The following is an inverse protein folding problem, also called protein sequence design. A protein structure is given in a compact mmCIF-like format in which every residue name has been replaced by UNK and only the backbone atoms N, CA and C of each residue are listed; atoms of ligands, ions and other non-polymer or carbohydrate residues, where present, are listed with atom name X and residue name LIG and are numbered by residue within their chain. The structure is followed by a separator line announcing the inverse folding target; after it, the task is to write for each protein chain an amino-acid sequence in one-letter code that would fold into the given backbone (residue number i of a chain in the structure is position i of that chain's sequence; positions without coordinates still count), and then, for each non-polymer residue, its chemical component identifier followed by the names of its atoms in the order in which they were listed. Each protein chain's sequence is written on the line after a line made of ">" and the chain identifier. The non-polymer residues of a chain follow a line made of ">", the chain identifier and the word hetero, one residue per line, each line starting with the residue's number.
data_IF_161584696890
#
_entry.id   IF_161584696890
#
_cell.length_a   1.000
_cell.length_b   1.000
_cell.length_c   1.000
_cell.angle_alpha   90.00
_cell.angle_beta   90.00
_cell.angle_gamma   90.00
#
_symmetry.space_group_name_H-M   'P 1'
#
loop_
_entity.id
_entity.type
_entity.pdbx_description
1 polymer ?
#
# COMPACT_ATOMS: atom_id res chain seq x y z
N UNK A 1 -15.59 -6.78 -7.04
CA UNK A 1 -14.60 -6.80 -7.04
C UNK A 1 -14.25 -5.74 -7.57
N UNK A 2 -12.74 -5.43 -7.42
CA UNK A 2 -12.19 -4.71 -7.52
C UNK A 2 -12.30 -4.89 -9.36
N UNK A 3 -12.04 -3.93 -10.11
CA UNK A 3 -11.61 -4.44 -11.60
C UNK A 3 -10.35 -4.86 -11.38
N UNK A 4 -9.51 -6.06 -11.56
CA UNK A 4 -8.47 -6.61 -11.83
C UNK A 4 -7.64 -5.84 -13.07
N UNK A 5 -8.47 -4.94 -13.48
CA UNK A 5 -7.73 -4.21 -15.15
C UNK A 5 -7.72 -3.05 -14.85
N UNK A 6 -7.95 -2.49 -13.54
CA UNK A 6 -7.21 -0.60 -13.02
C UNK A 6 -6.09 -0.81 -13.42
N UNK A 7 -4.91 -0.54 -14.09
CA UNK A 7 -3.29 -0.03 -13.85
C UNK A 7 -3.17 0.78 -12.67
N UNK A 8 -1.76 0.41 -12.37
CA UNK A 8 -1.19 1.27 -11.06
C UNK A 8 -1.59 2.66 -11.60
N UNK A 9 -1.59 3.57 -10.74
CA UNK A 9 -1.38 4.94 -11.11
C UNK A 9 -0.21 5.83 -11.02
N UNK A 10 0.80 4.66 -10.20
CA UNK A 10 2.16 4.88 -9.71
C UNK A 10 2.74 4.45 -8.62
N UNK A 11 3.64 5.05 -7.78
CA UNK A 11 4.21 4.12 -6.96
C UNK A 11 3.77 5.08 -5.53
N UNK A 12 3.15 5.84 -5.79
CA UNK A 12 2.81 6.49 -4.39
C UNK A 12 2.39 8.28 -4.69
N UNK A 13 1.30 9.16 -3.86
CA UNK A 13 1.18 10.45 -3.82
C UNK A 13 3.01 11.51 -3.88
N UNK A 14 2.71 12.24 -4.58
CA UNK A 14 3.57 13.15 -4.65
C UNK A 14 3.97 14.03 -3.01
N UNK A 15 2.87 14.50 -2.57
CA UNK A 15 2.46 14.63 -1.71
C UNK A 15 2.00 14.25 -0.40
N UNK A 16 2.90 13.43 1.10
CA UNK A 16 2.75 12.46 1.97
C UNK A 16 2.30 13.14 2.76
N UNK A 17 0.77 12.54 3.23
CA UNK A 17 0.46 13.17 5.07
C UNK A 17 1.23 12.10 5.51
N UNK A 18 1.84 12.64 6.44
CA UNK A 18 2.24 12.17 7.55
C UNK A 18 1.73 12.75 8.90
N UNK A 19 1.03 11.96 9.74
CA UNK A 19 0.67 12.14 10.58
C UNK A 19 1.27 10.99 11.84
N UNK A 20 2.05 12.01 13.45
CA UNK A 20 3.35 11.29 13.81
C UNK A 20 1.46 10.17 14.95
N UNK A 21 0.90 10.35 15.09
CA UNK A 21 0.18 9.79 16.01
C UNK A 21 -0.48 8.12 14.72
N UNK A 22 -0.71 8.25 13.95
CA UNK A 22 -1.28 7.23 13.06
C UNK A 22 -0.35 6.70 12.33
N UNK A 23 -0.40 5.39 11.90
CA UNK A 23 0.18 4.68 11.55
C UNK A 23 0.15 5.06 9.90
N UNK A 24 1.31 5.32 9.38
CA UNK A 24 1.13 6.01 7.75
C UNK A 24 1.09 5.14 6.97
N UNK A 25 0.32 5.22 5.46
CA UNK A 25 0.69 4.85 4.32
C UNK A 25 2.39 3.94 3.98
N UNK A 26 2.34 3.48 3.30
CA UNK A 26 3.54 2.49 2.71
C UNK A 26 4.13 3.53 1.66
N UNK A 27 4.34 4.61 2.40
CA UNK A 27 5.35 5.94 2.00
C UNK A 27 7.14 5.33 2.16
N UNK A 28 8.23 5.70 0.74
CA UNK A 28 9.51 5.45 0.72
C UNK A 28 9.63 6.80 0.21
N UNK A 29 11.05 6.93 0.29
CA UNK A 29 11.81 8.16 -0.55
C UNK A 29 12.14 7.60 -1.80
N UNK A 30 11.35 7.75 -2.86
CA UNK A 30 11.53 7.59 -4.23
C UNK A 30 12.75 8.53 -4.56
N UNK A 31 13.81 8.16 -5.23
CA UNK A 31 14.73 9.40 -5.94
C UNK A 31 14.50 9.20 -7.21
N UNK A 32 14.64 10.22 -7.90
CA UNK A 32 15.14 10.53 -9.33
C UNK A 32 13.32 10.06 -9.80
N UNK A 33 12.00 10.20 -8.81
CA UNK A 33 10.51 10.24 -9.93
C UNK A 33 10.57 11.14 -10.44
N UNK A 34 9.14 11.47 -11.36
CA UNK A 34 8.65 12.61 -11.68
C UNK A 34 7.25 13.01 -11.26
N UNK A 35 6.94 13.77 -11.28
CA UNK A 35 5.42 14.01 -10.65
C UNK A 35 4.27 14.18 -11.94
N UNK A 36 3.99 13.36 -11.39
CA UNK A 36 2.48 13.50 -12.90
C UNK A 36 1.35 13.19 -12.13
N UNK A 37 0.57 14.64 -12.22
CA UNK A 37 -0.96 14.98 -11.55
C UNK A 37 -0.57 14.74 -9.80
N UNK A 38 0.31 14.71 -9.51
CA UNK A 38 0.35 14.54 -8.23
C UNK A 38 0.95 13.26 -7.18
N UNK A 39 1.18 12.50 -8.34
CA UNK A 39 1.81 11.18 -8.30
C UNK A 39 2.81 10.79 -8.84
N UNK A 40 3.84 10.08 -8.25
CA UNK A 40 5.31 9.75 -8.10
C UNK A 40 5.20 8.59 -8.88
N UNK A 41 5.89 8.83 -10.32
CA UNK A 41 6.19 8.14 -11.16
C UNK A 41 7.64 7.86 -11.65
N UNK A 42 8.26 6.51 -11.29
CA UNK A 42 9.25 6.02 -11.89
C UNK A 42 10.17 6.35 -11.09
N UNK A 43 11.67 6.63 -11.55
CA UNK A 43 12.74 6.68 -10.39
C UNK A 43 13.37 5.20 -10.11
N UNK A 44 14.46 5.44 -9.16
CA UNK A 44 15.05 4.56 -8.82
C UNK A 44 14.35 3.23 -8.23
N UNK A 45 14.63 2.09 -8.39
CA UNK A 45 13.85 0.80 -8.17
C UNK A 45 13.92 1.10 -6.79
N UNK A 46 14.85 0.93 -5.63
CA UNK A 46 14.35 0.75 -4.54
C UNK A 46 14.04 2.39 -4.14
N UNK A 47 13.20 2.66 -2.73
CA UNK A 47 13.27 3.70 -2.17
C UNK A 47 14.26 3.85 -1.41
N UNK A 48 14.71 4.77 -0.60
CA UNK A 48 16.02 5.49 0.32
C UNK A 48 15.94 3.95 1.17
N UNK A 49 14.56 3.69 1.90
CA UNK A 49 14.10 2.80 3.18
C UNK A 49 14.39 1.35 2.82
N UNK A 50 14.02 1.06 1.54
CA UNK A 50 13.94 -0.21 1.33
C UNK A 50 15.70 -0.66 0.87
N UNK A 51 16.65 0.36 0.38
CA UNK A 51 17.79 -0.19 0.12
C UNK A 51 18.34 -0.19 1.49
N UNK A 52 18.24 0.60 2.50
CA UNK A 52 18.65 0.56 3.78
C UNK A 52 17.96 -0.61 4.00
N UNK A 53 17.17 -1.15 4.35
CA UNK A 53 16.35 -2.44 5.13
C UNK A 53 16.79 -3.59 4.32
N UNK A 54 17.47 -3.69 2.90
CA UNK A 54 17.65 -4.43 2.15
C UNK A 54 19.14 -4.83 2.71
N UNK A 55 19.71 -4.04 2.47
CA UNK A 55 21.59 -3.92 3.03
C UNK A 55 21.87 -4.47 4.43
N UNK A 56 20.75 -4.11 5.72
CA UNK A 56 20.63 -4.52 6.96
C UNK A 56 19.82 -6.03 7.23
N UNK A 57 19.72 -6.43 6.00
CA UNK A 57 19.49 -8.38 5.61
C UNK A 57 20.36 -8.60 4.96
N UNK A 58 21.23 -8.24 4.84
CA UNK A 58 22.42 -8.97 4.14
C UNK A 58 21.78 -9.34 2.74
N UNK A 59 20.79 -8.43 1.96
CA UNK A 59 20.45 -8.98 1.23
C UNK A 59 21.37 -8.27 -0.33
N UNK A 60 21.92 -8.84 -1.04
CA UNK A 60 21.81 -7.72 -2.31
C UNK A 60 21.09 -7.15 -3.36
N UNK A 61 20.98 -5.44 -3.08
CA UNK A 61 20.24 -5.07 -3.58
C UNK A 61 20.16 -4.88 -4.84
N UNK A 62 21.55 -5.16 -5.92
CA UNK A 62 21.58 -5.50 -7.39
C UNK A 62 20.73 -6.71 -7.84
N UNK A 63 20.38 -8.05 -6.79
CA UNK A 63 20.16 -9.42 -7.17
C UNK A 63 19.11 -9.96 -6.26
N UNK A 64 18.53 -9.32 -5.15
CA UNK A 64 17.68 -9.64 -4.38
C UNK A 64 16.26 -9.87 -4.85
N UNK A 65 15.72 -11.05 -4.98
CA UNK A 65 14.44 -11.48 -5.70
C UNK A 65 13.22 -10.16 -5.32
N UNK A 66 12.68 -9.77 -6.25
CA UNK A 66 11.22 -8.51 -5.54
C UNK A 66 9.84 -9.29 -6.60
N UNK A 67 8.89 -8.86 -5.89
CA UNK A 67 7.57 -8.61 -6.52
C UNK A 67 7.16 -7.76 -6.16
N UNK A 68 6.48 -6.95 -8.16
CA UNK A 68 5.31 -5.78 -7.73
C UNK A 68 3.99 -5.99 -6.64
N UNK A 69 3.90 -5.50 -5.71
CA UNK A 69 2.83 -5.54 -5.03
C UNK A 69 1.83 -4.17 -5.23
N UNK A 70 0.83 -4.46 -5.29
CA UNK A 70 -0.13 -3.67 -5.58
C UNK A 70 -0.82 -3.59 -4.10
N UNK A 71 -1.47 -2.07 -3.90
CA UNK A 71 -2.40 -1.64 -2.56
C UNK A 71 -3.32 -0.53 -3.31
N UNK A 72 -4.20 -0.01 -2.97
CA UNK A 72 -5.36 0.48 -2.82
C UNK A 72 -4.98 1.71 -2.18
N UNK A 73 -5.12 3.04 -2.46
CA UNK A 73 -4.55 3.97 -1.99
C UNK A 73 -5.77 4.42 -0.96
N UNK A 74 -5.35 4.95 0.24
CA UNK A 74 -6.12 5.39 1.38
C UNK A 74 -6.57 6.85 1.20
N UNK A 75 -7.80 7.46 1.86
CA UNK A 75 -8.15 8.63 2.04
C UNK A 75 -7.12 9.69 2.59
N UNK A 76 -6.11 8.99 2.99
CA UNK A 76 -4.54 10.29 3.75
C UNK A 76 -3.89 10.20 3.00
N UNK A 77 -4.24 9.54 1.16
CA UNK A 77 -3.10 9.73 0.46
C UNK A 77 -3.78 10.17 -0.53
N UNK A 78 -4.94 10.32 -1.29
CA UNK A 78 -5.95 10.79 -2.08
C UNK A 78 -7.25 10.71 -1.87
N UNK A 79 -7.91 12.07 -2.00
CA UNK A 79 -9.50 11.90 -1.78
C UNK A 79 -9.90 11.13 -2.48
N UNK A 80 -11.40 10.07 -2.18
CA UNK A 80 -11.35 9.10 -2.86
C UNK A 80 -13.49 9.01 -2.39
N UNK A 81 -13.67 9.78 -3.56
CA UNK A 81 -15.53 9.62 -3.63
C UNK A 81 -15.88 7.91 -3.02
N UNK A 82 -16.86 8.20 -2.55
CA UNK A 82 -18.25 7.30 -2.15
C UNK A 82 -18.75 7.00 -3.62
N UNK A 83 -18.67 5.27 -3.47
CA UNK A 83 -18.99 4.23 -4.17
C UNK A 83 -18.12 4.32 -5.34
N UNK A 84 -16.58 4.87 -5.20
CA UNK A 84 -15.49 4.53 -6.18
C UNK A 84 -14.20 3.39 -5.72
N UNK A 85 -14.32 2.57 -6.71
CA UNK A 85 -12.90 1.75 -6.42
C UNK A 85 -11.94 2.64 -6.18
N UNK A 86 -10.84 2.85 -5.33
CA UNK A 86 -9.91 3.37 -4.85
C UNK A 86 -8.67 3.67 -5.73
N UNK A 87 -7.83 3.94 -6.17
CA UNK A 87 -6.59 4.35 -7.29
C UNK A 87 -5.91 3.24 -6.56
N UNK A 88 -5.26 2.56 -7.42
CA UNK A 88 -4.05 1.33 -7.40
C UNK A 88 -2.74 2.18 -7.53
N UNK A 89 -1.87 1.70 -6.18
CA UNK A 89 -0.21 2.17 -6.25
C UNK A 89 0.39 0.93 -6.41
N UNK A 90 1.49 0.43 -7.13
CA UNK A 90 1.99 -0.44 -7.12
C UNK A 90 3.72 -0.22 -6.80
N UNK A 91 4.11 -1.04 -5.84
CA UNK A 91 5.95 -1.39 -6.00
C UNK A 91 6.43 -2.36 -5.76
N UNK A 92 7.48 -2.54 -6.55
CA UNK A 92 8.82 -3.44 -6.30
C UNK A 92 8.96 -3.34 -4.87
N UNK A 93 9.25 -4.63 -4.35
CA UNK A 93 9.43 -4.80 -2.62
C UNK A 93 9.92 -6.27 -2.57
N UNK A 94 11.10 -5.85 -2.55
CA UNK A 94 12.47 -7.34 -2.31
C UNK A 94 11.45 -7.95 -1.11
N UNK A 95 11.53 -9.29 -1.49
CA UNK A 95 10.57 -10.59 -0.55
C UNK A 95 11.83 -11.43 0.21
N UNK A 96 11.57 -11.30 1.42
CA UNK A 96 12.10 -11.22 2.50
C UNK A 96 11.91 -13.15 2.46
N UNK A 97 10.58 -13.47 2.57
CA UNK A 97 10.61 -15.07 2.48
C UNK A 97 9.20 -15.51 1.85
N UNK A 98 8.91 -16.39 1.44
CA UNK A 98 7.81 -16.28 0.87
C UNK A 98 7.25 -17.96 2.18
N UNK A 99 6.16 -17.35 2.66
CA UNK A 99 5.57 -18.37 3.62
C UNK A 99 4.09 -19.17 3.00
N UNK A 100 3.69 -20.08 4.40
CA UNK A 100 2.81 -20.89 4.25
C UNK A 100 1.30 -20.00 3.50
N UNK A 101 0.16 -20.49 2.76
CA UNK A 101 -0.80 -20.11 2.34
C UNK A 101 -0.97 -19.06 1.26
N UNK A 102 -0.21 -19.16 0.44
CA UNK A 102 -0.15 -18.29 -0.24
C UNK A 102 0.54 -16.64 -0.03
N UNK A 103 1.10 -16.52 1.24
CA UNK A 103 1.45 -15.14 1.47
C UNK A 103 2.97 -15.33 1.44
N UNK A 104 3.57 -14.14 0.88
CA UNK A 104 5.04 -13.67 0.71
C UNK A 104 5.53 -12.41 1.63
N UNK A 105 6.51 -12.18 3.03
CA UNK A 105 7.10 -11.82 3.03
C UNK A 105 7.68 -10.72 2.75
N UNK A 106 7.69 -9.65 2.52
CA UNK A 106 8.04 -8.47 1.69
C UNK A 106 8.94 -7.33 2.40
N UNK A 107 10.07 -6.75 2.23
CA UNK A 107 10.32 -5.24 2.40
C UNK A 107 9.45 -3.93 1.69
N UNK A 108 8.54 -3.18 2.58
CA UNK A 108 7.80 -2.74 2.06
C UNK A 108 8.47 -1.17 1.58
N UNK A 109 7.77 -0.51 0.75
CA UNK A 109 8.48 1.61 0.46
C UNK A 109 8.98 2.02 1.85
N UNK A 110 8.64 1.95 2.62
CA UNK A 110 8.87 2.14 3.76
C UNK A 110 9.78 1.90 4.95
N UNK A 111 10.24 0.79 4.03
CA UNK A 111 11.50 0.05 4.44
C UNK A 111 11.32 -1.15 5.74
N UNK A 112 9.54 -1.16 6.16
CA UNK A 112 9.36 -2.10 7.12
C UNK A 112 8.82 -3.89 6.25
N UNK A 113 9.14 -4.51 7.22
CA UNK A 113 8.37 -5.53 6.75
C UNK A 113 7.28 -5.92 6.64
N UNK A 114 6.61 -6.21 6.00
CA UNK A 114 4.88 -6.86 5.17
C UNK A 114 5.02 -7.80 5.34
N UNK A 115 3.32 -8.82 4.91
CA UNK A 115 3.18 -9.81 4.33
C UNK A 115 2.18 -9.27 3.03
N UNK A 116 1.95 -10.01 2.22
CA UNK A 116 1.58 -10.24 1.14
C UNK A 116 0.64 -11.20 0.55
N UNK A 117 -0.02 -11.42 -0.55
CA UNK A 117 -0.56 -12.63 -1.05
C UNK A 117 0.68 -12.51 -2.36
N UNK A 118 0.45 -13.93 -2.51
CA UNK A 118 1.67 -14.40 -3.59
C UNK A 118 1.73 -13.94 -4.90
N UNK A 119 -0.10 -13.28 -5.19
CA UNK A 119 0.19 -13.00 -5.92
C UNK A 119 -0.11 -11.10 -6.60
N UNK A 120 1.02 -10.60 -5.54
CA UNK A 120 0.84 -9.00 -5.23
C UNK A 120 0.16 -8.23 -4.57
N UNK A 121 -1.19 -8.73 -4.23
CA UNK A 121 -1.98 -8.05 -3.56
C UNK A 121 -1.19 -8.01 -1.93
N UNK A 122 -1.47 -6.50 -1.60
CA UNK A 122 -1.08 -6.12 -0.40
C UNK A 122 -2.09 -6.24 0.75
N UNK A 123 -3.51 -5.97 0.05
CA UNK A 123 -4.66 -6.30 0.22
C UNK A 123 -5.66 -6.81 -0.60
N UNK A 124 -6.64 -7.68 -0.12
CA UNK A 124 -8.15 -7.83 -1.45
C UNK A 124 -8.75 -6.84 -1.75
N UNK A 125 -8.62 -6.22 -3.14
CA UNK A 125 -9.63 -4.81 -3.09
C UNK A 125 -10.72 -4.74 -2.58
N UNK A 126 -11.15 -3.74 -2.73
CA UNK A 126 -12.35 -3.55 -2.25
C UNK A 126 -12.79 -1.85 -2.56
N UNK A 127 -14.29 -1.92 -2.55
CA UNK A 127 -15.03 -0.63 -3.21
C UNK A 127 -15.44 0.00 -1.73
N UNK A 128 -15.18 1.56 -1.70
CA UNK A 128 -15.85 2.03 -0.83
C UNK A 128 -17.67 1.98 -0.90
N UNK A 129 -18.24 2.26 0.41
CA UNK A 129 -19.75 1.89 0.83
C UNK A 129 -20.28 2.94 -0.12
N UNK A 130 -21.43 2.62 -0.60
CA UNK A 130 -22.56 3.61 -1.43
C UNK A 130 -23.28 4.65 -0.55
N UNK A 131 -23.18 4.69 0.48
CA UNK A 131 -23.68 5.90 1.26
C UNK A 131 -22.47 6.44 2.66
N UNK A 132 -22.77 8.13 2.32
CA UNK A 132 -21.68 8.72 3.30
C UNK A 132 -21.68 8.25 5.09
N UNK A 133 -23.31 7.80 5.17
CA UNK A 133 -23.43 7.31 6.36
C UNK A 133 -23.06 5.83 7.09
N UNK A 134 -23.12 5.21 5.86
CA UNK A 134 -22.22 4.06 5.76
C UNK A 134 -20.86 3.72 6.67
N UNK A 135 -20.55 3.30 8.09
CA UNK A 135 -19.24 3.92 8.58
C UNK A 135 -18.01 3.40 7.72
N UNK A 136 -17.33 3.98 6.84
CA UNK A 136 -16.35 3.45 6.24
C UNK A 136 -14.94 4.35 6.84
N UNK A 137 -14.49 3.18 7.54
CA UNK A 137 -12.83 3.59 7.88
C UNK A 137 -11.80 2.68 7.23
N UNK A 138 -10.82 3.72 6.15
CA UNK A 138 -9.85 3.18 5.55
C UNK A 138 -8.47 3.42 6.00
N UNK A 139 -7.96 3.69 7.29
CA UNK A 139 -7.20 4.29 7.88
C UNK A 139 -5.49 3.50 7.64
N UNK A 140 -5.68 2.67 7.04
CA UNK A 140 -4.13 1.97 7.41
C UNK A 140 -4.46 0.84 6.60
N UNK A 141 -3.12 0.75 5.82
CA UNK A 141 -2.62 -0.89 5.34
C UNK A 141 -1.79 -1.62 5.94
N UNK A 142 -2.27 -2.34 6.46
CA UNK A 142 -1.45 -3.49 7.28
C UNK A 142 -1.74 -4.50 6.41
N UNK A 143 -0.18 -5.72 5.87
CA UNK A 143 -0.35 -6.73 4.76
C UNK A 143 -1.00 -7.44 5.59
N UNK A 144 -1.29 -8.69 4.36
CA UNK A 144 -2.28 -9.77 4.30
C UNK A 144 -2.03 -10.87 5.38
N UNK A 145 -3.11 -10.77 6.28
CA UNK A 145 -2.95 -12.03 7.41
C UNK A 145 -2.95 -11.64 8.40
N UNK A 146 -3.05 -10.51 9.21
CA UNK A 146 -3.62 -9.92 10.84
C UNK A 146 -5.03 -9.48 10.85
N UNK A 147 -5.66 -9.23 11.71
CA UNK A 147 -6.94 -8.81 11.89
C UNK A 147 -6.94 -7.48 12.10
N UNK A 148 -5.72 -6.57 12.23
CA UNK A 148 -5.74 -5.24 11.52
C UNK A 148 -5.38 -5.01 10.05
N UNK A 149 -5.61 -5.71 9.16
CA UNK A 149 -4.81 -6.27 7.45
C UNK A 149 -6.18 -5.82 7.10
N UNK A 150 -7.55 -5.81 7.21
CA UNK A 150 -8.69 -5.49 6.64
C UNK A 150 -9.44 -4.15 7.01
N UNK A 151 -9.83 -3.66 5.99
CA UNK A 151 -10.58 -2.58 5.81
C UNK A 151 -11.83 -2.50 7.24
N UNK A 152 -12.04 -1.65 8.40
CA UNK A 152 -12.53 -2.56 8.85
C UNK A 152 -14.39 -1.25 8.09
N UNK A 153 -15.24 -2.43 8.06
CA UNK A 153 -16.42 -1.72 7.57
C UNK A 153 -17.13 -1.77 8.97
N UNK A 154 -17.71 -0.24 9.33
CA UNK A 154 -18.64 -0.44 10.37
C UNK A 154 -20.26 0.00 9.84
N UNK A 155 -21.21 -0.77 9.59
CA UNK A 155 -22.44 -0.52 9.41
C UNK A 155 -22.76 -0.44 10.46
N UNK A 156 -22.14 -0.17 11.95
CA UNK A 156 -22.87 0.74 13.10
C UNK A 156 -23.17 2.07 12.60
N UNK A 157 -24.03 2.86 12.20
CA UNK A 157 -24.39 3.99 12.09
C UNK A 157 -23.56 5.02 13.51
N UNK A 158 -22.55 5.18 13.15
CA UNK A 158 -22.06 6.35 13.75
C UNK A 158 -22.97 7.40 14.24
N UNK A 159 -23.62 7.73 14.98
CA UNK A 159 -24.32 8.88 15.12
C UNK A 159 -23.75 9.79 15.34
N UNK A 160 -23.81 10.74 14.39
CA UNK A 160 -23.49 12.19 14.22
C UNK A 160 -23.89 13.01 15.30
N UNK A 161 -23.31 13.22 16.31
CA UNK A 161 -23.69 14.36 17.33
C UNK A 161 -23.14 15.73 16.55
#
# INVERSE_FOLDING_TARGET
>A
MADPNLPPVGRQPSVRQVSPSVRTPWYGNVVGYRNVDGIQVGGERWTTQQAAAILHRGLDPLTCEAMEVRRQAVNAEIWIPVDTLPAVFAFDCPIIKRMAGDKVKVIAPDGQPKIVFADGWGHRPFRRPRQPDDGFYQDRILGAGGSGSRPIFSTTRKAIR
#
